data_IF_955017600013
#
_entry.id   IF_955017600013
#
_cell.length_a   1.000
_cell.length_b   1.000
_cell.length_c   1.000
_cell.angle_alpha   90.00
_cell.angle_beta   90.00
_cell.angle_gamma   90.00
#
_symmetry.space_group_name_H-M   'P 1'
#
loop_
_entity.id
_entity.type
_entity.pdbx_description
1 polymer ?
#
# COMPACT_ATOMS: atom_id res chain seq x y z
N UNK A 1 -19.78 3.58 -20.24
CA UNK A 1 -20.48 2.37 -19.78
C UNK A 1 -20.92 2.62 -17.84
N UNK A 2 -21.79 2.56 -17.10
CA UNK A 2 -21.48 2.40 -15.59
C UNK A 2 -21.95 1.26 -15.18
N UNK A 3 -20.73 1.13 -14.35
CA UNK A 3 -21.03 -0.65 -13.10
C UNK A 3 -20.85 -0.24 -11.88
N UNK A 4 -21.80 -1.13 -11.24
CA UNK A 4 -22.32 -0.40 -9.72
C UNK A 4 -21.64 -2.09 -8.79
N UNK A 5 -20.65 -1.48 -7.95
CA UNK A 5 -20.19 -2.78 -7.20
C UNK A 5 -20.56 -2.52 -5.58
N UNK A 6 -20.78 -3.91 -4.51
CA UNK A 6 -20.98 -3.10 -3.62
C UNK A 6 -20.00 -4.39 -3.03
N UNK A 7 -19.73 -3.96 -1.28
CA UNK A 7 -18.38 -4.75 -0.96
C UNK A 7 -18.12 -4.12 0.75
N UNK A 8 -17.77 -5.23 1.16
CA UNK A 8 -17.30 -4.27 3.02
C UNK A 8 -16.06 -4.18 3.22
N UNK A 9 -15.65 -3.50 3.29
CA UNK A 9 -14.56 -3.02 3.41
C UNK A 9 -13.44 -3.46 4.69
N UNK A 10 -14.18 -3.63 5.44
CA UNK A 10 -13.61 -3.99 7.04
C UNK A 10 -15.11 -4.91 8.06
N UNK A 11 -14.82 -5.92 8.85
CA UNK A 11 -15.94 -6.62 9.33
C UNK A 11 -17.04 -5.47 10.18
N UNK A 12 -16.36 -4.59 11.00
CA UNK A 12 -17.18 -3.48 11.62
C UNK A 12 -17.17 -2.30 10.76
N UNK A 13 -16.71 -2.40 9.34
CA UNK A 13 -17.31 -1.11 8.70
C UNK A 13 -18.74 -1.25 8.03
N UNK A 14 -19.32 -0.58 7.51
CA UNK A 14 -20.80 -0.73 6.41
C UNK A 14 -20.63 -0.99 5.39
N UNK A 15 -21.27 -1.66 4.49
CA UNK A 15 -21.18 -1.73 2.93
C UNK A 15 -20.82 -0.35 2.47
N UNK A 16 -20.04 -0.52 1.58
CA UNK A 16 -19.60 0.41 0.20
C UNK A 16 -20.41 0.25 -1.11
N UNK A 17 -21.09 0.93 -1.25
CA UNK A 17 -21.12 0.86 -2.95
C UNK A 17 -20.82 1.78 -3.45
N UNK A 18 -19.79 1.14 -4.69
CA UNK A 18 -19.18 1.90 -5.48
C UNK A 18 -19.98 1.55 -7.32
N UNK A 19 -19.76 3.34 -7.54
CA UNK A 19 -20.05 2.89 -8.94
C UNK A 19 -19.46 3.71 -9.89
N UNK A 20 -18.50 3.02 -11.00
CA UNK A 20 -17.41 2.72 -11.88
C UNK A 20 -18.23 3.38 -13.19
N UNK A 21 -18.21 5.05 -13.28
CA UNK A 21 -18.45 5.65 -15.22
C UNK A 21 -17.20 5.83 -16.06
N UNK A 22 -17.63 6.21 -17.35
CA UNK A 22 -16.85 6.84 -17.90
C UNK A 22 -16.72 7.87 -17.83
N UNK A 23 -17.43 8.84 -16.69
CA UNK A 23 -17.21 10.13 -16.04
C UNK A 23 -16.19 10.39 -14.96
N UNK A 24 -16.38 9.24 -14.07
CA UNK A 24 -15.91 9.31 -12.58
C UNK A 24 -16.17 7.46 -12.06
N UNK A 25 -15.86 8.12 -10.96
CA UNK A 25 -15.98 7.06 -9.42
C UNK A 25 -16.94 7.34 -8.47
N UNK A 26 -18.17 7.14 -7.97
CA UNK A 26 -18.84 7.15 -6.82
C UNK A 26 -19.17 6.39 -5.96
N UNK A 27 -18.61 6.95 -5.17
CA UNK A 27 -19.09 6.17 -3.11
C UNK A 27 -19.47 6.56 -2.54
N UNK A 28 -20.67 5.01 -2.19
CA UNK A 28 -21.54 5.82 -1.46
C UNK A 28 -21.79 4.74 -0.38
N UNK A 29 -21.82 5.50 0.77
CA UNK A 29 -22.11 5.01 2.26
C UNK A 29 -23.22 5.35 2.76
N UNK A 30 -23.38 5.00 4.43
CA UNK A 30 -24.40 4.70 4.78
C UNK A 30 -24.69 6.54 5.19
N UNK A 31 -23.86 7.10 5.15
CA UNK A 31 -23.49 8.73 5.92
C UNK A 31 -23.26 9.71 5.23
N UNK A 32 -22.97 9.29 3.46
CA UNK A 32 -22.30 10.06 2.71
C UNK A 32 -22.10 9.84 1.42
N UNK A 33 -22.29 10.11 -0.01
CA UNK A 33 -21.71 10.03 -1.22
C UNK A 33 -20.85 10.68 -1.27
N UNK A 34 -19.27 10.00 -1.73
CA UNK A 34 -17.99 11.10 -2.53
C UNK A 34 -18.03 10.61 -3.82
N UNK A 35 -17.90 11.25 -4.70
CA UNK A 35 -17.40 11.23 -6.06
C UNK A 35 -15.97 12.07 -6.53
N UNK A 36 -15.52 11.79 -7.55
CA UNK A 36 -14.75 12.72 -8.43
C UNK A 36 -14.42 12.02 -9.85
N UNK A 37 -14.44 12.66 -10.68
CA UNK A 37 -13.94 12.67 -12.21
C UNK A 37 -12.54 12.26 -12.24
N UNK A 38 -12.43 11.29 -13.51
CA UNK A 38 -11.20 11.06 -13.99
C UNK A 38 -10.23 11.74 -14.53
N UNK A 39 -10.77 13.22 -14.87
CA UNK A 39 -9.91 14.65 -15.23
C UNK A 39 -9.76 14.80 -13.69
N UNK A 40 -10.08 15.02 -12.62
CA UNK A 40 -9.66 15.28 -11.99
C UNK A 40 -8.54 14.67 -10.42
N UNK A 41 -8.14 13.66 -11.54
CA UNK A 41 -7.32 12.61 -10.79
C UNK A 41 -5.49 13.31 -11.31
N UNK A 42 -4.81 13.64 -10.41
CA UNK A 42 -3.29 13.56 -10.34
C UNK A 42 -2.39 12.27 -9.91
N UNK A 43 -3.29 11.31 -9.35
CA UNK A 43 -2.15 10.05 -8.65
C UNK A 43 -3.02 8.98 -8.15
N UNK A 44 -2.21 7.73 -8.64
CA UNK A 44 -3.25 6.63 -8.21
C UNK A 44 -1.95 5.61 -7.80
N UNK A 45 -2.47 5.58 -6.50
CA UNK A 45 -1.53 4.25 -6.20
C UNK A 45 -2.16 3.44 -5.37
N UNK A 46 -1.63 1.87 -5.83
CA UNK A 46 -2.13 0.09 -5.51
C UNK A 46 -1.09 -0.13 -4.59
N UNK A 47 -1.64 -0.60 -3.17
CA UNK A 47 -0.37 -1.08 -2.26
C UNK A 47 -1.99 -2.34 -1.81
N UNK A 48 -0.84 -3.33 -1.06
CA UNK A 48 -1.19 -4.68 -0.63
C UNK A 48 -0.12 -4.71 0.38
N UNK A 49 -0.60 -4.91 2.02
CA UNK A 49 -0.22 -5.35 3.30
C UNK A 49 -0.35 -6.33 3.82
N UNK A 50 0.44 -7.28 4.33
CA UNK A 50 0.25 -7.93 5.43
C UNK A 50 0.30 -7.78 7.04
N UNK A 51 -0.28 -7.47 7.66
CA UNK A 51 0.60 -7.71 9.19
C UNK A 51 -0.24 -8.76 10.45
N UNK A 52 0.18 -9.56 10.48
CA UNK A 52 0.32 -10.72 11.05
C UNK A 52 -0.59 -11.67 10.37
N UNK A 53 -1.92 -11.99 10.92
CA UNK A 53 -2.58 -13.12 10.17
C UNK A 53 -3.99 -11.98 9.78
N UNK A 54 -3.57 -10.85 9.16
CA UNK A 54 -4.49 -9.88 7.92
C UNK A 54 -3.87 -9.01 6.85
N UNK A 55 -4.47 -9.67 5.92
CA UNK A 55 -4.20 -8.72 4.68
C UNK A 55 -4.84 -7.43 4.58
N UNK A 56 -4.55 -6.34 3.85
CA UNK A 56 -4.75 -5.42 3.39
C UNK A 56 -4.38 -5.31 2.11
N UNK A 57 -5.39 -4.34 1.46
CA UNK A 57 -4.82 -4.19 0.29
C UNK A 57 -6.04 -2.94 -0.58
N UNK A 58 -5.29 -1.39 -0.72
CA UNK A 58 -6.37 -0.35 -1.09
C UNK A 58 -5.80 -0.19 -2.43
N UNK A 59 -6.46 0.96 -3.28
CA UNK A 59 -6.14 2.06 -4.45
C UNK A 59 -6.90 2.95 -4.02
N UNK A 60 -5.18 4.05 -3.49
CA UNK A 60 -5.45 5.28 -3.61
C UNK A 60 -5.85 6.22 -4.39
N UNK A 61 -6.85 7.21 -4.62
CA UNK A 61 -6.70 8.27 -6.18
C UNK A 61 -6.25 9.54 -4.72
N UNK A 62 -5.42 10.48 -5.50
CA UNK A 62 -5.13 11.75 -5.23
C UNK A 62 -5.51 12.87 -6.14
N UNK A 63 -6.54 13.92 -5.92
CA UNK A 63 -7.58 14.47 -6.61
C UNK A 63 -6.57 16.06 -6.60
N UNK A 64 -6.71 16.71 -8.07
CA UNK A 64 -6.46 17.91 -8.03
C UNK A 64 -6.39 19.13 -6.74
N UNK A 65 -7.93 19.07 -6.03
CA UNK A 65 -8.15 19.80 -4.64
C UNK A 65 -7.39 19.22 -3.63
N UNK A 66 -6.63 18.52 -3.16
CA UNK A 66 -5.48 17.75 -2.42
C UNK A 66 -6.85 16.92 -1.52
N UNK A 67 -8.43 16.20 -2.43
CA UNK A 67 -8.97 15.14 -1.54
C UNK A 67 -7.80 13.82 -1.83
N UNK A 68 -8.49 13.18 -1.26
CA UNK A 68 -7.92 11.63 -1.45
C UNK A 68 -9.26 11.09 -1.08
N UNK A 69 -9.48 9.90 -2.01
CA UNK A 69 -10.48 9.12 -2.15
C UNK A 69 -9.58 7.51 -1.94
N UNK A 70 -9.76 6.74 -1.16
CA UNK A 70 -9.60 5.33 -0.63
C UNK A 70 -10.49 3.88 -0.79
N UNK A 71 -10.12 3.29 -1.92
CA UNK A 71 -10.72 1.91 -1.87
C UNK A 71 -10.17 0.67 -1.43
N UNK A 72 -10.49 0.43 -0.58
CA UNK A 72 -9.63 -0.52 0.12
C UNK A 72 -10.80 -1.84 0.70
N UNK A 73 -10.14 -3.29 1.12
CA UNK A 73 -10.98 -4.05 1.71
C UNK A 73 -9.61 -4.80 2.73
N UNK A 74 -9.73 -5.23 3.79
CA UNK A 74 -9.30 -6.08 4.83
C UNK A 74 -9.50 -7.96 4.49
N UNK A 75 -8.53 -8.60 3.97
CA UNK A 75 -8.86 -9.53 3.74
C UNK A 75 -7.85 -10.63 5.16
N UNK A 76 -9.14 -11.50 5.89
CA UNK A 76 -8.87 -11.85 7.17
C UNK A 76 -8.18 -13.51 6.97
N UNK A 77 -7.39 -13.81 7.44
CA UNK A 77 -6.72 -14.83 7.69
C UNK A 77 -7.51 -15.80 8.11
N UNK A 78 -7.64 -17.33 7.90
CA UNK A 78 -7.69 -17.68 6.93
C UNK A 78 -8.25 -17.06 5.49
N UNK A 79 -7.47 -16.89 4.71
CA UNK A 79 -8.06 -16.14 3.30
C UNK A 79 -9.47 -16.96 2.81
N UNK A 80 -10.55 -16.62 3.23
CA UNK A 80 -12.01 -17.18 2.43
C UNK A 80 -12.57 -16.25 1.23
N UNK A 81 -11.83 -16.20 0.04
CA UNK A 81 -12.83 -15.95 -1.14
C UNK A 81 -13.80 -15.98 -1.09
N UNK A 82 -14.55 -14.58 -0.65
CA UNK A 82 -15.98 -14.59 0.00
C UNK A 82 -16.54 -13.83 -1.54
N UNK A 83 -17.87 -13.14 -1.54
CA UNK A 83 -18.19 -12.44 -2.27
C UNK A 83 -18.21 -10.80 -2.54
N UNK A 84 -17.68 -10.68 -1.18
CA UNK A 84 -16.96 -9.20 -1.08
C UNK A 84 -15.90 -9.05 -1.51
N UNK A 85 -14.81 -9.99 -1.58
CA UNK A 85 -13.67 -10.19 -2.34
C UNK A 85 -13.40 -9.95 -3.45
N UNK A 86 -14.27 -10.68 -4.09
CA UNK A 86 -14.52 -10.66 -6.02
C UNK A 86 -15.14 -9.79 -5.95
N UNK A 87 -16.53 -9.15 -5.35
CA UNK A 87 -17.06 -7.55 -6.03
C UNK A 87 -15.94 -6.36 -5.80
N UNK A 88 -15.04 -6.66 -4.55
CA UNK A 88 -14.01 -5.67 -4.59
C UNK A 88 -12.64 -5.59 -5.93
N UNK A 89 -12.49 -7.24 -5.45
CA UNK A 89 -11.51 -7.01 -7.09
C UNK A 89 -11.97 -6.95 -8.73
N UNK A 90 -13.54 -7.21 -8.79
CA UNK A 90 -13.86 -6.58 -10.22
C UNK A 90 -14.19 -5.03 -10.13
N UNK A 91 -14.78 -4.45 -8.99
CA UNK A 91 -14.74 -2.87 -9.44
C UNK A 91 -12.95 -2.46 -9.32
N UNK A 92 -12.15 -2.91 -9.02
CA UNK A 92 -10.36 -2.42 -8.68
C UNK A 92 -10.29 -2.46 -10.27
N UNK A 93 -10.69 -3.86 -10.78
CA UNK A 93 -10.34 -4.34 -12.31
C UNK A 93 -11.08 -2.95 -13.10
N UNK A 94 -12.55 -2.86 -12.45
CA UNK A 94 -13.33 -1.79 -13.65
C UNK A 94 -13.04 -0.21 -13.54
N UNK A 95 -11.92 -0.08 -12.22
CA UNK A 95 -11.52 1.05 -11.81
C UNK A 95 -10.22 1.34 -12.50
N UNK A 96 -9.24 0.68 -13.20
CA UNK A 96 -8.26 0.40 -13.49
C UNK A 96 -8.18 0.47 -14.71
N UNK A 97 -9.57 -0.24 -15.55
CA UNK A 97 -9.84 0.16 -16.80
C UNK A 97 -10.39 1.07 -17.72
N UNK A 98 -11.03 1.53 -16.79
CA UNK A 98 -11.26 3.58 -17.29
C UNK A 98 -10.49 4.34 -17.21
N UNK A 99 -9.37 4.00 -15.82
CA UNK A 99 -8.86 4.67 -15.83
C UNK A 99 -7.19 4.43 -16.75
N UNK A 100 -7.05 3.51 -17.22
CA UNK A 100 -6.44 2.99 -18.50
C UNK A 100 -7.02 3.91 -19.85
N UNK A 101 -8.38 4.17 -19.77
CA UNK A 101 -9.16 4.58 -21.04
C UNK A 101 -9.19 6.30 -21.03
N UNK A 102 -9.13 6.12 -19.56
CA UNK A 102 -9.67 7.65 -19.26
C UNK A 102 -8.07 9.11 -19.34
N UNK A 103 -7.47 8.35 -18.70
CA UNK A 103 -6.21 8.68 -18.37
C UNK A 103 -4.96 7.69 -18.50
N UNK A 104 -4.63 7.76 -19.73
CA UNK A 104 -3.29 6.91 -20.71
C UNK A 104 -2.37 7.42 -19.78
N UNK A 105 -1.95 8.35 -19.49
CA UNK A 105 -0.88 9.56 -19.32
C UNK A 105 -0.23 8.77 -17.61
N UNK A 106 -1.47 8.26 -16.67
CA UNK A 106 -1.58 8.63 -15.57
C UNK A 106 -0.55 6.86 -15.16
N UNK A 107 0.96 7.05 -14.56
CA UNK A 107 1.06 5.76 -13.85
C UNK A 107 0.60 5.38 -12.23
N UNK A 108 0.48 4.29 -12.54
CA UNK A 108 -0.48 3.67 -10.87
C UNK A 108 1.10 3.51 -9.81
N UNK A 109 1.07 4.28 -8.70
CA UNK A 109 2.32 4.17 -7.93
C UNK A 109 2.15 2.45 -7.24
N UNK A 110 3.01 1.63 -7.07
CA UNK A 110 2.90 0.56 -6.51
C UNK A 110 3.69 0.55 -4.63
N UNK A 111 3.22 0.17 -4.25
CA UNK A 111 3.84 0.12 -2.46
C UNK A 111 2.94 0.93 -1.39
N UNK A 112 3.68 0.84 -0.50
CA UNK A 112 3.61 1.83 0.97
C UNK A 112 3.90 3.01 0.55
N UNK A 113 2.61 4.19 1.32
CA UNK A 113 2.97 5.56 1.29
C UNK A 113 4.03 5.92 2.00
N UNK A 114 5.02 7.27 0.98
CA UNK A 114 6.01 7.61 1.20
C UNK A 114 6.19 8.08 2.79
N UNK A 115 4.89 8.31 3.39
CA UNK A 115 4.95 8.64 4.98
C UNK A 115 5.49 7.19 6.07
N UNK A 116 5.13 6.05 5.64
CA UNK A 116 5.74 5.16 5.97
C UNK A 116 6.86 5.17 6.09
N UNK A 117 7.87 5.07 4.86
CA UNK A 117 9.10 4.85 4.75
C UNK A 117 10.17 5.72 5.30
N UNK A 118 9.22 6.84 5.57
CA UNK A 118 10.28 8.37 6.27
C UNK A 118 9.80 7.98 7.66
N UNK A 119 8.46 7.27 8.37
CA UNK A 119 8.49 7.18 9.83
C UNK A 119 9.66 5.60 9.92
N UNK A 120 9.57 4.85 9.46
CA UNK A 120 10.95 3.99 9.46
C UNK A 120 12.09 4.31 9.17
N UNK A 121 12.43 5.24 8.41
CA UNK A 121 13.83 6.09 8.04
C UNK A 121 13.76 6.91 9.48
N UNK A 122 13.18 7.92 9.94
CA UNK A 122 13.71 8.64 10.82
C UNK A 122 13.50 7.71 12.55
N UNK A 123 13.26 6.27 12.49
CA UNK A 123 13.08 5.51 13.44
C UNK A 123 14.55 5.07 13.47
N UNK A 124 15.00 4.52 12.47
CA UNK A 124 16.67 4.10 12.18
C UNK A 124 17.50 5.44 12.54
N UNK A 125 17.01 6.43 11.93
CA UNK A 125 18.06 7.63 12.57
C UNK A 125 18.29 7.47 13.82
N UNK A 126 17.23 7.99 14.37
CA UNK A 126 16.61 7.89 15.73
C UNK A 126 17.73 7.08 16.96
N UNK A 127 17.76 5.79 16.52
CA UNK A 127 18.31 4.78 16.80
C UNK A 127 20.46 4.96 17.01
N UNK A 128 20.12 4.98 15.23
CA UNK A 128 21.95 5.48 14.70
C UNK A 128 22.12 6.85 15.96
N UNK A 129 21.16 7.77 16.51
CA UNK A 129 21.56 8.75 16.79
C UNK A 129 21.50 8.72 18.33
N UNK A 130 21.21 7.99 19.08
CA UNK A 130 20.74 7.25 20.96
C UNK A 130 22.15 6.57 20.94
N UNK A 131 22.36 5.38 19.71
CA UNK A 131 23.66 4.36 19.94
C UNK A 131 25.01 5.37 20.12
N UNK A 132 25.63 6.70 19.21
CA UNK A 132 26.21 7.38 18.89
C UNK A 132 26.48 8.44 20.44
N UNK A 133 25.10 8.78 21.11
CA UNK A 133 25.33 9.87 22.18
C UNK A 133 25.81 8.91 23.34
N UNK A 134 25.36 7.95 23.46
CA UNK A 134 25.54 6.97 24.07
C UNK A 134 27.18 6.50 24.75
N UNK A 135 28.00 6.53 23.25
CA UNK A 135 29.36 6.14 23.22
C UNK A 135 29.87 7.42 23.73
N UNK A 136 28.63 8.58 23.16
CA UNK A 136 30.01 9.95 23.30
C UNK A 136 29.94 10.22 24.91
N UNK A 137 28.39 10.08 25.63
CA UNK A 137 28.92 9.97 27.29
C UNK A 137 29.44 9.43 27.65
N UNK A 138 29.81 7.88 27.37
CA UNK A 138 30.57 7.08 28.40
C UNK A 138 31.71 7.75 28.34
N UNK A 139 32.53 7.87 27.42
CA UNK A 139 33.95 8.87 26.72
C UNK A 139 33.93 9.79 27.58
N UNK A 140 33.45 10.76 27.55
CA UNK A 140 33.04 12.36 28.13
C UNK A 140 33.25 12.15 29.90
N UNK A 141 32.38 11.06 30.34
CA UNK A 141 32.48 10.60 31.59
C UNK A 141 34.14 9.79 31.76
N UNK A 142 34.59 9.26 31.11
CA UNK A 142 35.81 8.33 30.91
C UNK A 142 35.36 6.71 31.93
N UNK A 143 34.08 6.32 31.63
CA UNK A 143 33.12 5.75 31.96
C UNK A 143 33.80 3.63 31.12
N UNK A 144 35.22 3.94 30.69
CA UNK A 144 35.31 2.59 29.83
C UNK A 144 34.76 1.60 30.19
N UNK A 145 35.01 1.19 31.31
CA UNK A 145 34.50 -0.46 31.87
C UNK A 145 32.96 -0.45 31.46
N UNK A 146 32.06 0.40 31.66
CA UNK A 146 30.79 0.22 31.52
C UNK A 146 30.58 0.57 29.89
N UNK A 147 31.45 1.10 28.83
CA UNK A 147 31.02 1.29 27.53
C UNK A 147 31.76 -0.62 26.98
N UNK A 148 32.58 -1.04 27.63
CA UNK A 148 32.83 -2.47 27.45
C UNK A 148 31.87 -3.61 27.44
N UNK A 149 30.93 -3.31 28.81
CA UNK A 149 29.63 -3.78 28.81
C UNK A 149 28.47 -3.60 28.07
N UNK A 150 28.86 -2.45 27.80
CA UNK A 150 27.38 -1.77 26.72
C UNK A 150 27.58 -2.00 25.02
N UNK A 151 28.82 -2.73 24.60
CA UNK A 151 29.03 -2.28 23.32
C UNK A 151 28.67 -3.48 22.47
N UNK A 152 27.68 -4.39 23.13
CA UNK A 152 27.51 -5.25 22.18
C UNK A 152 26.09 -4.97 22.27
N UNK A 153 24.90 -4.37 22.58
CA UNK A 153 23.80 -3.45 22.88
C UNK A 153 24.03 -2.63 22.23
N UNK A 154 24.50 -1.31 22.63
CA UNK A 154 24.86 -0.18 21.40
C UNK A 154 25.55 -0.94 19.65
N UNK A 155 25.70 -1.72 20.14
CA UNK A 155 26.18 -2.31 18.37
C UNK A 155 25.27 -2.76 17.74
N UNK A 156 24.72 -3.72 18.44
CA UNK A 156 23.13 -4.47 17.98
C UNK A 156 22.53 -3.30 17.76
N UNK A 157 22.38 -2.09 18.10
CA UNK A 157 21.23 -0.91 18.04
C UNK A 157 21.77 -0.09 16.83
N UNK A 158 22.69 0.09 16.63
CA UNK A 158 23.28 0.96 15.40
C UNK A 158 23.27 -0.45 14.19
N UNK A 159 23.50 -1.35 14.22
CA UNK A 159 23.14 -2.64 13.00
C UNK A 159 21.77 -2.22 12.71
N UNK A 160 20.64 -2.23 13.91
CA UNK A 160 19.37 -2.51 13.18
C UNK A 160 18.63 -1.10 12.89
N UNK A 161 19.31 -0.32 13.85
CA UNK A 161 19.21 1.77 12.90
C UNK A 161 19.29 1.35 11.54
N UNK A 162 20.40 0.86 11.03
CA UNK A 162 21.69 1.27 10.16
C UNK A 162 20.46 0.04 9.39
N UNK A 163 20.77 -0.81 9.58
CA UNK A 163 19.63 -1.73 8.43
C UNK A 163 17.94 -1.27 8.33
N UNK A 164 17.80 -0.28 9.37
CA UNK A 164 16.04 -0.16 8.57
C UNK A 164 16.36 1.40 8.00
N UNK A 165 17.11 2.38 8.39
CA UNK A 165 17.70 3.41 7.65
C UNK A 165 17.70 2.96 6.09
N UNK A 166 18.52 2.13 5.95
CA UNK A 166 19.08 1.81 4.62
C UNK A 166 17.95 0.91 3.90
N UNK A 167 16.97 -0.08 4.28
CA UNK A 167 16.20 -0.29 3.71
C UNK A 167 14.45 0.24 3.08
N UNK A 168 14.68 1.62 4.30
CA UNK A 168 13.48 2.19 4.26
C UNK A 168 13.63 3.70 4.23
N UNK A 169 14.84 4.18 3.39
CA UNK A 169 15.03 5.46 3.02
C UNK A 169 14.47 5.78 2.23
N UNK A 170 13.60 7.37 2.16
CA UNK A 170 12.90 7.83 1.33
C UNK A 170 13.10 8.46 -0.09
N UNK A 171 14.59 8.23 -0.20
CA UNK A 171 14.80 9.36 -1.59
C UNK A 171 14.77 7.51 -2.46
N UNK A 172 14.12 6.41 -2.54
CA UNK A 172 13.99 5.34 -3.76
C UNK A 172 12.67 5.84 -4.10
N UNK A 173 13.01 6.24 -5.83
CA UNK A 173 11.98 6.84 -6.76
C UNK A 173 10.78 5.60 -6.70
N UNK A 174 9.84 5.87 -6.04
CA UNK A 174 8.56 4.55 -6.38
C UNK A 174 8.65 4.46 -7.80
N UNK A 175 7.81 3.10 -7.11
CA UNK A 175 7.84 1.87 -8.51
C UNK A 175 6.55 2.54 -9.40
N UNK A 176 6.75 2.96 -10.46
CA UNK A 176 5.61 3.32 -11.41
C UNK A 176 5.09 1.75 -12.44
N UNK A 177 3.56 2.10 -12.27
CA UNK A 177 3.98 0.61 -13.05
C UNK A 177 2.51 1.58 -13.83
N UNK A 178 2.58 1.05 -15.01
CA UNK A 178 1.30 1.11 -16.36
C UNK A 178 0.06 0.75 -15.63
N UNK A 179 -1.52 1.02 -15.64
CA UNK A 179 -2.60 0.65 -15.25
C UNK A 179 -2.30 -1.09 -16.57
N UNK A 180 -2.09 -1.37 -17.19
CA UNK A 180 -1.91 -2.33 -18.04
C UNK A 180 -1.10 -3.70 -17.11
N UNK A 181 -0.44 -3.50 -17.13
CA UNK A 181 0.91 -4.00 -16.72
C UNK A 181 0.49 -4.69 -15.14
N UNK A 182 -0.42 -3.54 -14.45
CA UNK A 182 -1.69 -4.42 -12.99
C UNK A 182 -2.39 -5.13 -13.29
N UNK A 183 -3.19 -4.72 -14.39
CA UNK A 183 -4.49 -5.50 -14.57
C UNK A 183 -4.03 -7.07 -15.65
N UNK A 184 -2.74 -7.18 -15.83
CA UNK A 184 -2.24 -8.49 -16.12
C UNK A 184 -1.77 -9.27 -14.46
N UNK A 185 -1.30 -8.29 -13.66
CA UNK A 185 -0.96 -9.11 -12.21
C UNK A 185 -2.46 -9.45 -11.92
N UNK A 186 -3.16 -9.02 -11.88
CA UNK A 186 -4.25 -9.04 -11.44
C UNK A 186 -5.41 -10.38 -11.88
N UNK A 187 -5.33 -10.75 -13.54
CA UNK A 187 -5.87 -11.73 -13.94
C UNK A 187 -5.04 -12.72 -13.93
N UNK A 188 -6.03 -14.21 -13.77
CA UNK A 188 -5.47 -15.11 -13.67
C UNK A 188 -4.57 -15.62 -14.63
N UNK A 189 -3.71 -16.28 -14.65
CA UNK A 189 -2.88 -16.72 -15.99
C UNK A 189 -3.64 -17.67 -16.70
N UNK A 190 -4.01 -17.20 -17.69
CA UNK A 190 -5.10 -18.45 -18.75
C UNK A 190 -4.42 -19.44 -18.56
N UNK A 191 -5.81 -20.30 -18.31
CA UNK A 191 -5.92 -21.65 -17.73
C UNK A 191 -5.39 -22.47 -19.18
N UNK A 192 -3.77 -22.83 -18.87
CA UNK A 192 -3.03 -23.38 -19.84
C UNK A 192 -3.62 -24.62 -20.37
N UNK A 193 -4.82 -24.40 -21.33
CA UNK A 193 -5.94 -25.35 -21.66
C UNK A 193 -5.27 -26.67 -21.82
N UNK A 194 -6.12 -27.78 -21.30
CA UNK A 194 -6.00 -29.29 -21.31
C UNK A 194 -6.21 -29.98 -22.85
N UNK A 195 -4.72 -29.82 -23.48
CA UNK A 195 -4.56 -30.18 -24.36
C UNK A 195 -3.81 -31.97 -24.30
N UNK A 196 -4.72 -32.48 -23.25
CA UNK A 196 -3.90 -33.81 -23.65
C UNK A 196 -5.21 -35.07 -22.91
N UNK A 197 -5.80 -34.88 -23.77
CA UNK A 197 -6.50 -36.81 -23.83
C UNK A 197 -7.91 -36.84 -24.29
N UNK A 198 -8.11 -37.03 -25.48
CA UNK A 198 -8.99 -37.37 -26.79
C UNK A 198 -8.01 -38.18 -27.51
N UNK A 199 -7.56 -39.46 -27.47
CA UNK A 199 -6.69 -40.48 -28.57
C UNK A 199 -7.20 -41.90 -27.88
#
# INVERSE_FOLDING_TARGET
>A
MSQSFQYKPALLSGTREVTVSTEGVSVTTSDATESFKWAEVNGVRYWAMAAGKAGFQGLDFSLADNRKLDLRITDPEPRVVDADDLSYMKMLVACLRELATQRPDLSVEIGNKKSVQWALFLIGVVCIGFALALVFFALAEGRNSRLEAALLPIGMMMLFGGAIAWNFHPFSPPVMLESDAILRMLEPPPEEGDQDQTA
#
